data_IF_599033801193
#
_entry.id   IF_599033801193
#
_cell.length_a   1.000
_cell.length_b   1.000
_cell.length_c   1.000
_cell.angle_alpha   90.00
_cell.angle_beta   90.00
_cell.angle_gamma   90.00
#
_symmetry.space_group_name_H-M   'P 1'
#
loop_
_entity.id
_entity.type
_entity.pdbx_description
1 polymer ?
#
# COMPACT_ATOMS: atom_id res chain seq x y z
N UNK A 1 21.06 -10.22 -15.83
CA UNK A 1 19.53 -10.28 -16.63
C UNK A 1 18.34 -10.68 -16.09
N UNK A 2 17.23 -9.89 -15.20
CA UNK A 2 15.70 -10.83 -14.59
C UNK A 2 15.39 -11.30 -15.69
N UNK A 3 15.31 -13.03 -15.65
CA UNK A 3 14.64 -13.66 -16.60
C UNK A 3 13.33 -14.08 -15.95
N UNK A 4 11.93 -14.18 -16.67
CA UNK A 4 10.95 -14.02 -16.33
C UNK A 4 10.27 -15.79 -17.29
N UNK A 5 9.24 -16.52 -16.61
CA UNK A 5 9.04 -17.51 -17.43
C UNK A 5 7.37 -16.88 -17.70
N UNK A 6 6.90 -17.67 -18.07
CA UNK A 6 5.41 -17.22 -18.99
C UNK A 6 4.37 -17.38 -18.12
N UNK A 7 4.54 -17.98 -16.63
CA UNK A 7 3.71 -18.12 -15.69
C UNK A 7 3.98 -16.87 -14.89
N UNK A 8 5.14 -16.01 -14.92
CA UNK A 8 5.00 -14.63 -14.24
C UNK A 8 4.78 -14.04 -14.81
N UNK A 9 4.62 -13.70 -16.26
CA UNK A 9 4.11 -13.12 -17.46
C UNK A 9 2.55 -13.28 -17.15
N UNK A 10 1.98 -13.95 -16.98
CA UNK A 10 0.78 -14.44 -16.67
C UNK A 10 0.05 -14.07 -15.23
N UNK A 11 0.70 -14.01 -14.09
CA UNK A 11 0.87 -13.59 -12.76
C UNK A 11 0.84 -12.00 -12.99
N UNK A 12 1.89 -11.29 -13.76
CA UNK A 12 1.96 -9.93 -13.54
C UNK A 12 0.81 -9.16 -14.40
N UNK A 13 0.63 -9.41 -15.68
CA UNK A 13 -0.30 -9.40 -16.40
C UNK A 13 -1.93 -9.48 -16.29
N UNK A 14 -2.01 -10.83 -15.82
CA UNK A 14 -3.47 -11.11 -15.18
C UNK A 14 -3.50 -11.57 -16.71
N UNK A 15 -3.47 -11.73 -17.60
CA UNK A 15 -3.39 -12.21 -18.91
C UNK A 15 -2.92 -14.25 -18.65
N UNK A 16 -3.87 -15.47 -18.75
CA UNK A 16 -3.75 -16.30 -19.04
C UNK A 16 -2.30 -16.78 -19.75
N UNK A 17 -1.32 -17.68 -19.43
CA UNK A 17 -0.52 -18.05 -20.36
C UNK A 17 -0.91 -18.64 -22.07
N UNK A 18 -1.80 -19.25 -21.98
CA UNK A 18 -2.28 -19.86 -22.93
C UNK A 18 -3.20 -18.78 -23.78
N UNK A 19 -3.37 -17.84 -23.75
CA UNK A 19 -3.26 -16.49 -24.30
C UNK A 19 -2.58 -16.00 -24.54
N UNK A 20 -0.79 -15.76 -23.81
CA UNK A 20 0.04 -15.19 -24.20
C UNK A 20 0.67 -16.07 -25.10
N UNK A 21 0.41 -17.09 -24.77
CA UNK A 21 1.20 -17.83 -26.12
C UNK A 21 0.45 -17.85 -27.47
N UNK A 22 -0.76 -17.58 -27.60
CA UNK A 22 -1.50 -17.11 -28.90
C UNK A 22 -0.81 -15.75 -29.37
N UNK A 23 -0.80 -14.92 -28.30
CA UNK A 23 -0.76 -13.58 -28.97
C UNK A 23 1.02 -13.44 -29.58
N UNK A 24 1.76 -14.77 -28.59
CA UNK A 24 3.35 -14.28 -29.22
C UNK A 24 2.64 -15.17 -30.37
N UNK A 25 2.45 -16.43 -30.81
CA UNK A 25 2.41 -17.09 -32.27
C UNK A 25 1.61 -15.97 -33.42
N UNK A 26 0.14 -15.50 -32.63
CA UNK A 26 -0.96 -14.85 -34.17
C UNK A 26 -0.20 -13.63 -34.39
N UNK A 27 0.44 -12.46 -32.84
CA UNK A 27 0.45 -10.98 -33.26
C UNK A 27 2.15 -10.84 -33.19
N UNK A 28 2.54 -11.29 -32.93
CA UNK A 28 4.68 -11.69 -32.41
C UNK A 28 4.28 -10.35 -31.43
N UNK A 29 3.38 -10.30 -30.29
CA UNK A 29 3.91 -9.23 -29.50
C UNK A 29 4.97 -9.57 -28.42
N UNK A 30 5.38 -10.83 -27.98
CA UNK A 30 6.52 -11.54 -27.58
C UNK A 30 7.66 -12.15 -28.35
N UNK A 31 9.05 -11.59 -27.87
CA UNK A 31 10.04 -12.77 -28.25
C UNK A 31 10.71 -13.40 -27.84
N UNK A 32 10.43 -14.61 -27.25
CA UNK A 32 10.85 -15.22 -26.14
C UNK A 32 12.01 -15.48 -26.47
N UNK A 33 13.40 -15.66 -25.53
CA UNK A 33 14.62 -16.39 -25.61
C UNK A 33 14.24 -18.12 -24.90
N UNK A 34 15.12 -19.07 -26.09
CA UNK A 34 14.71 -20.06 -25.24
C UNK A 34 15.96 -21.30 -24.72
N UNK A 35 15.72 -21.64 -23.94
CA UNK A 35 17.18 -22.33 -23.17
C UNK A 35 17.30 -23.42 -23.82
N UNK A 36 18.63 -23.87 -23.66
CA UNK A 36 19.02 -25.45 -23.92
C UNK A 36 18.38 -25.86 -23.87
N UNK A 37 17.34 -26.36 -23.24
CA UNK A 37 16.03 -26.92 -22.75
C UNK A 37 14.38 -27.00 -23.70
N UNK A 38 14.79 -25.96 -24.51
CA UNK A 38 13.47 -25.89 -25.34
C UNK A 38 12.57 -25.27 -24.30
N UNK A 39 13.18 -24.53 -22.97
CA UNK A 39 11.82 -23.72 -22.37
C UNK A 39 12.42 -21.87 -22.40
N UNK A 40 10.94 -21.32 -22.73
CA UNK A 40 10.53 -20.09 -22.85
C UNK A 40 11.34 -19.01 -21.45
N UNK A 41 11.96 -18.29 -21.97
CA UNK A 41 12.46 -17.04 -21.20
C UNK A 41 11.87 -15.80 -21.68
N UNK A 42 11.77 -14.53 -20.64
CA UNK A 42 11.38 -13.31 -20.85
C UNK A 42 12.02 -12.37 -20.53
N UNK A 43 12.39 -11.22 -21.47
CA UNK A 43 13.24 -10.48 -20.85
C UNK A 43 12.36 -9.23 -19.83
N UNK A 44 13.38 -8.46 -19.27
CA UNK A 44 12.22 -7.06 -18.58
C UNK A 44 11.55 -6.36 -19.77
N UNK A 45 12.41 -6.19 -20.91
CA UNK A 45 11.65 -5.56 -22.10
C UNK A 45 10.19 -6.05 -22.23
N UNK A 46 10.03 -7.58 -22.39
CA UNK A 46 8.94 -8.31 -22.85
C UNK A 46 7.60 -8.26 -21.59
N UNK A 47 8.43 -8.34 -20.20
CA UNK A 47 7.12 -7.99 -19.37
C UNK A 47 6.80 -6.70 -18.95
N UNK A 48 7.58 -5.34 -19.27
CA UNK A 48 6.83 -4.31 -19.77
C UNK A 48 6.02 -4.29 -20.69
N UNK A 49 6.08 -4.79 -22.19
CA UNK A 49 5.51 -4.74 -23.62
C UNK A 49 3.89 -5.07 -23.06
N UNK A 50 4.34 -6.28 -22.58
CA UNK A 50 3.05 -7.47 -22.24
C UNK A 50 1.99 -6.76 -21.03
N UNK A 51 2.54 -5.77 -20.12
CA UNK A 51 1.92 -5.27 -19.01
C UNK A 51 1.05 -3.81 -19.71
N UNK A 52 2.11 -3.40 -20.59
CA UNK A 52 1.35 -2.73 -21.21
C UNK A 52 0.58 -2.73 -22.20
N UNK A 53 0.72 -3.50 -22.92
CA UNK A 53 -0.81 -4.73 -24.01
C UNK A 53 -1.78 -4.52 -23.13
N UNK A 54 -1.63 -5.54 -22.01
CA UNK A 54 -2.22 -5.54 -20.95
C UNK A 54 -3.40 -4.61 -20.59
N UNK A 55 -2.57 -3.49 -19.99
CA UNK A 55 -3.46 -2.43 -19.63
C UNK A 55 -4.13 -1.40 -21.21
N UNK A 56 -3.64 -1.22 -22.18
CA UNK A 56 -4.45 -0.89 -23.26
C UNK A 56 -5.72 -1.87 -23.37
N UNK A 57 -5.88 -3.33 -22.89
CA UNK A 57 -6.65 -4.55 -23.26
C UNK A 57 -7.89 -4.23 -22.60
N UNK A 58 -7.40 -3.92 -21.43
CA UNK A 58 -8.29 -4.03 -19.94
C UNK A 58 -8.99 -2.53 -20.21
N UNK A 59 -8.70 -1.66 -21.04
CA UNK A 59 -9.06 -0.52 -21.43
C UNK A 59 -9.98 -0.29 -22.46
N UNK A 60 -10.27 -1.73 -23.29
CA UNK A 60 -11.25 -1.65 -23.89
C UNK A 60 -10.53 -2.24 -25.44
N UNK A 61 -9.46 -1.82 -25.79
CA UNK A 61 -8.13 -1.86 -27.04
C UNK A 61 -8.06 -2.99 -27.59
N UNK A 62 -8.62 -3.78 -28.71
CA UNK A 62 -8.34 -4.92 -28.82
C UNK A 62 -7.51 -5.11 -29.28
N UNK A 63 -6.54 -6.11 -28.73
CA UNK A 63 -5.70 -6.69 -29.54
C UNK A 63 -5.03 -7.03 -30.64
N UNK A 64 -5.60 -7.28 -31.42
CA UNK A 64 -5.29 -6.91 -33.12
C UNK A 64 -5.29 -5.91 -33.10
N UNK A 65 -5.45 -4.25 -32.72
CA UNK A 65 -5.16 -3.37 -33.29
C UNK A 65 -3.81 -2.63 -32.03
N UNK A 66 -4.02 -3.47 -30.66
CA UNK A 66 -2.78 -2.86 -29.93
C UNK A 66 -1.37 -3.66 -30.78
N UNK A 67 -1.71 -4.99 -31.11
CA UNK A 67 -0.33 -5.74 -31.94
C UNK A 67 0.11 -4.87 -33.32
N UNK A 68 -0.75 -3.62 -34.10
CA UNK A 68 -0.35 -2.78 -35.04
C UNK A 68 0.69 -1.75 -34.32
N UNK A 69 -0.08 -1.64 -33.51
CA UNK A 69 1.26 -0.59 -32.76
C UNK A 69 2.36 -0.36 -32.40
N UNK A 70 3.75 0.61 -32.78
CA UNK A 70 4.79 0.29 -32.01
C UNK A 70 4.90 0.52 -30.99
N UNK A 71 6.15 -0.42 -30.27
CA UNK A 71 6.28 -0.32 -28.70
C UNK A 71 6.30 0.98 -28.05
N UNK A 72 6.84 2.07 -28.89
CA UNK A 72 6.75 3.79 -28.76
C UNK A 72 5.02 3.90 -28.65
N UNK A 73 4.28 3.66 -29.76
CA UNK A 73 3.04 4.27 -29.60
C UNK A 73 2.27 3.78 -28.97
N UNK A 74 2.50 2.33 -28.11
CA UNK A 74 1.75 1.57 -26.60
C UNK A 74 2.11 2.59 -26.02
N UNK A 75 3.49 2.77 -25.35
CA UNK A 75 3.85 3.54 -24.57
C UNK A 75 2.99 4.63 -24.26
N UNK A 76 2.99 5.92 -25.74
CA UNK A 76 2.45 7.17 -25.91
C UNK A 76 0.59 7.11 -25.32
N UNK A 77 0.34 6.00 -25.77
CA UNK A 77 -1.51 5.73 -25.56
C UNK A 77 -1.62 4.98 -23.97
N UNK A 78 -0.75 4.66 -23.38
CA UNK A 78 -0.62 4.14 -22.02
C UNK A 78 -0.61 5.54 -21.30
N UNK A 79 0.44 6.18 -22.05
CA UNK A 79 0.44 7.53 -21.21
C UNK A 79 -0.64 9.18 -21.52
N UNK A 80 -0.88 9.03 -22.50
CA UNK A 80 -2.09 9.65 -22.98
C UNK A 80 -3.11 9.42 -21.59
N UNK A 81 -3.79 7.93 -21.72
CA UNK A 81 -4.69 7.28 -20.67
C UNK A 81 -4.72 7.51 -19.57
N UNK A 82 -3.59 7.54 -18.78
CA UNK A 82 -3.03 7.93 -17.55
C UNK A 82 -3.18 9.30 -17.20
N UNK A 83 -2.70 10.27 -18.22
CA UNK A 83 -2.97 11.78 -17.95
C UNK A 83 -4.27 11.90 -17.55
N UNK A 84 -5.25 11.08 -18.57
CA UNK A 84 -6.79 11.81 -18.80
C UNK A 84 -7.81 11.05 -17.65
N UNK A 85 -7.33 9.57 -16.98
CA UNK A 85 -8.58 9.12 -16.58
C UNK A 85 -7.81 8.26 -15.15
N UNK A 86 -7.95 9.43 -14.22
CA UNK A 86 -7.80 8.48 -12.95
C UNK A 86 -9.02 7.28 -12.67
N UNK A 87 -8.90 6.42 -13.05
CA UNK A 87 -9.69 5.09 -13.17
C UNK A 87 -8.33 4.25 -11.95
N UNK A 88 -8.41 4.20 -10.85
CA UNK A 88 -7.74 3.72 -9.62
C UNK A 88 -6.74 2.55 -9.92
N UNK A 89 -7.79 1.36 -10.62
CA UNK A 89 -6.71 0.49 -11.61
C UNK A 89 -5.78 0.60 -12.26
N UNK A 90 -5.85 1.94 -13.23
CA UNK A 90 -4.90 2.54 -13.90
C UNK A 90 -3.11 2.69 -12.89
N UNK A 91 -3.72 3.42 -12.19
CA UNK A 91 -2.60 4.30 -11.51
C UNK A 91 -1.81 2.89 -10.35
N UNK A 92 -2.64 1.89 -10.14
CA UNK A 92 -2.06 0.84 -9.60
C UNK A 92 -1.21 0.44 -10.32
N UNK A 93 -1.26 0.07 -11.58
CA UNK A 93 -0.30 -0.79 -12.71
C UNK A 93 0.89 0.00 -12.55
N UNK A 94 0.31 1.35 -13.06
CA UNK A 94 1.92 2.26 -13.12
C UNK A 94 2.79 2.25 -11.88
N UNK A 95 1.92 2.14 -10.20
CA UNK A 95 2.80 2.02 -9.33
C UNK A 95 3.82 0.38 -9.73
N UNK A 96 3.24 -0.26 -9.88
CA UNK A 96 3.50 -1.68 -9.74
C UNK A 96 4.62 -1.52 -11.02
N UNK A 97 4.70 -0.91 -11.87
CA UNK A 97 5.69 -0.67 -13.29
C UNK A 97 7.09 0.21 -12.63
N UNK A 98 6.21 0.77 -11.82
CA UNK A 98 7.50 1.89 -11.17
C UNK A 98 8.60 0.86 -10.15
N UNK A 99 7.44 0.46 -9.43
CA UNK A 99 8.36 -1.24 -8.58
C UNK A 99 9.52 -2.15 -9.42
N UNK A 100 8.85 -2.61 -10.31
CA UNK A 100 9.44 -3.62 -11.01
C UNK A 100 11.01 -2.62 -11.78
N UNK A 101 11.02 -1.35 -12.28
CA UNK A 101 11.81 -0.84 -12.56
C UNK A 101 12.79 -0.28 -11.37
N UNK A 102 12.11 -0.23 -10.37
CA UNK A 102 13.14 0.61 -9.52
C UNK A 102 13.37 2.54 -10.11
N UNK A 103 11.88 2.83 -10.64
CA UNK A 103 11.87 3.91 -11.44
C UNK A 103 11.28 5.23 -10.30
N UNK A 104 11.68 5.44 -9.72
CA UNK A 104 11.71 6.77 -8.83
C UNK A 104 10.63 7.64 -9.80
N UNK A 105 11.24 8.57 -10.69
CA UNK A 105 10.67 9.61 -11.29
C UNK A 105 9.35 9.27 -11.97
N UNK A 106 9.25 7.85 -12.59
CA UNK A 106 7.93 7.31 -12.40
C UNK A 106 6.95 7.29 -11.43
N UNK A 107 7.48 7.06 -10.32
CA UNK A 107 6.80 6.87 -8.87
C UNK A 107 5.66 8.20 -8.53
N UNK A 108 7.06 9.14 -8.87
CA UNK A 108 6.94 10.66 -8.19
C UNK A 108 5.99 10.90 -9.19
N UNK A 109 5.86 11.25 -10.27
CA UNK A 109 5.17 11.96 -11.16
C UNK A 109 3.77 10.80 -11.86
N UNK A 110 3.17 9.80 -10.96
CA UNK A 110 2.33 9.10 -10.92
C UNK A 110 1.96 9.56 -9.79
N UNK A 111 2.36 9.53 -8.76
CA UNK A 111 2.07 10.24 -7.07
C UNK A 111 1.39 11.46 -7.38
N UNK A 112 2.01 12.10 -8.00
CA UNK A 112 1.67 13.67 -8.11
C UNK A 112 0.66 14.11 -9.03
N UNK A 113 0.76 13.26 -9.81
CA UNK A 113 -0.85 13.16 -10.89
C UNK A 113 -2.34 12.65 -9.72
N UNK A 114 -2.28 11.82 -9.22
CA UNK A 114 -2.86 11.31 -8.22
C UNK A 114 -3.42 12.33 -7.18
N UNK A 115 -2.39 13.26 -6.75
CA UNK A 115 -2.64 13.84 -5.10
C UNK A 115 -3.27 15.29 -5.69
N UNK A 116 -2.80 15.65 -6.68
CA UNK A 116 -3.47 17.01 -7.52
C UNK A 116 -4.90 16.70 -8.07
N UNK A 117 -5.40 15.73 -8.43
CA UNK A 117 -6.55 15.12 -9.70
C UNK A 117 -7.33 14.96 -8.24
N UNK A 118 -6.86 13.65 -6.90
CA UNK A 118 -7.86 13.56 -5.67
C UNK A 118 -8.04 13.88 -4.65
N UNK A 119 -6.83 14.33 -4.32
CA UNK A 119 -6.26 14.95 -3.29
C UNK A 119 -5.66 13.77 -2.50
N UNK A 120 -4.50 13.77 -1.95
CA UNK A 120 -3.65 13.05 -0.73
C UNK A 120 -4.49 12.21 -0.02
N UNK A 121 -5.65 12.28 0.47
CA UNK A 121 -6.39 11.70 1.61
C UNK A 121 -6.89 10.60 0.53
N UNK A 122 -7.71 10.73 -0.18
CA UNK A 122 -8.17 9.63 -1.84
C UNK A 122 -7.08 8.89 -2.17
N UNK A 123 -5.95 10.13 -3.09
CA UNK A 123 -4.62 8.86 -3.15
C UNK A 123 -4.14 7.84 -2.14
N UNK A 124 -3.86 7.94 -1.18
CA UNK A 124 -3.91 6.99 -0.10
C UNK A 124 -4.91 6.22 0.10
N UNK A 125 -5.89 6.30 -0.02
CA UNK A 125 -7.29 5.23 0.41
C UNK A 125 -7.34 4.48 -1.17
N UNK A 126 -7.61 4.87 -1.98
CA UNK A 126 -7.72 4.36 -3.18
C UNK A 126 -7.11 3.62 -4.15
N UNK A 127 -5.82 4.53 -4.25
CA UNK A 127 -4.86 3.80 -4.76
C UNK A 127 -3.61 3.04 -4.50
N UNK A 128 -3.12 3.58 -3.18
CA UNK A 128 -1.83 3.47 -2.49
C UNK A 128 -2.49 1.94 -1.75
N UNK A 129 -3.34 2.40 -1.06
CA UNK A 129 -3.87 1.00 0.18
C UNK A 129 -3.66 -0.31 -0.87
N UNK A 130 -4.41 -0.54 -2.01
CA UNK A 130 -4.89 -1.66 -2.97
C UNK A 130 -3.46 -1.21 -3.65
N UNK A 131 -3.17 -0.52 -3.85
CA UNK A 131 -1.59 -0.96 -4.22
C UNK A 131 -0.41 -1.95 -3.84
N UNK A 132 -0.69 -1.66 -2.26
CA UNK A 132 0.04 -2.22 -1.20
C UNK A 132 -0.59 -3.63 -0.95
N UNK A 133 -1.73 -3.78 -1.16
CA UNK A 133 -1.99 -5.35 -1.05
C UNK A 133 -1.79 -5.66 -2.42
N UNK A 134 -1.99 -5.41 -3.41
CA UNK A 134 -1.35 -6.02 -4.57
C UNK A 134 -0.03 -6.42 -4.64
N UNK A 135 0.91 -5.88 -4.11
CA UNK A 135 2.21 -5.70 -3.70
C UNK A 135 2.62 -6.37 -2.82
N UNK A 136 2.00 -7.13 -1.83
CA UNK A 136 2.12 -7.94 -0.99
C UNK A 136 1.65 -9.34 -1.41
N UNK A 137 0.95 -9.19 -2.22
CA UNK A 137 0.81 -10.38 -3.12
C UNK A 137 1.96 -11.41 -3.52
N UNK A 138 2.42 -10.27 -4.92
CA UNK A 138 3.59 -10.41 -5.36
C UNK A 138 5.04 -10.69 -4.57
N UNK A 139 5.30 -10.00 -3.39
CA UNK A 139 6.24 -10.57 -2.70
C UNK A 139 5.72 -12.13 -2.37
N UNK A 140 4.85 -12.53 -1.23
CA UNK A 140 3.91 -13.40 -1.53
C UNK A 140 4.25 -14.85 -1.99
N UNK A 141 4.59 -14.64 -3.32
CA UNK A 141 4.30 -15.34 -4.75
C UNK A 141 6.38 -15.58 -5.30
N UNK A 142 6.79 -14.72 -4.82
CA UNK A 142 8.59 -14.32 -5.19
C UNK A 142 8.37 -13.63 -6.56
N UNK A 143 7.77 -12.44 -6.49
CA UNK A 143 7.38 -12.32 -8.09
C UNK A 143 8.24 -10.54 -8.12
N UNK A 144 8.60 -10.31 -6.89
CA UNK A 144 9.13 -9.12 -6.32
C UNK A 144 9.84 -9.66 -5.34
N UNK A 145 11.34 -9.23 -5.21
CA UNK A 145 12.19 -9.32 -4.23
C UNK A 145 12.33 -8.23 -2.59
N UNK A 146 12.13 -8.11 -1.61
CA UNK A 146 12.83 -7.26 -0.96
C UNK A 146 12.77 -6.32 -0.60
N UNK A 147 14.14 -6.14 -1.98
CA UNK A 147 14.41 -4.92 -1.79
C UNK A 147 13.56 -4.19 -2.93
N UNK A 148 12.57 -4.67 -3.84
CA UNK A 148 11.88 -3.81 -4.39
C UNK A 148 10.34 -2.93 -3.87
N UNK A 149 10.29 -3.97 -2.74
CA UNK A 149 8.94 -3.78 -1.87
C UNK A 149 9.98 -2.61 -0.51
N UNK A 150 10.64 -2.47 -0.61
CA UNK A 150 11.74 -1.52 0.43
C UNK A 150 11.82 -0.41 -0.62
N UNK A 151 12.29 -0.62 -1.67
CA UNK A 151 12.54 1.07 -2.41
C UNK A 151 11.27 1.26 -2.28
N UNK A 152 9.80 1.05 -2.61
CA UNK A 152 8.96 1.73 -3.07
C UNK A 152 7.90 2.24 -1.99
N UNK A 153 8.22 1.45 -0.37
CA UNK A 153 7.34 1.95 0.67
C UNK A 153 8.08 2.97 0.96
N UNK A 154 9.27 3.01 1.30
CA UNK A 154 10.17 3.99 1.29
C UNK A 154 10.10 5.65 0.81
N UNK A 155 9.77 5.74 -1.14
CA UNK A 155 9.24 6.54 -1.48
C UNK A 155 7.82 6.62 -0.80
N UNK A 156 6.81 5.97 -0.65
CA UNK A 156 5.14 6.23 0.09
C UNK A 156 5.48 6.83 1.43
N UNK A 157 6.72 6.41 2.14
CA UNK A 157 6.69 7.21 3.23
C UNK A 157 7.18 8.27 3.28
N UNK A 158 8.56 8.98 2.40
CA UNK A 158 8.86 10.30 2.70
C UNK A 158 7.56 10.86 2.07
N UNK A 159 6.74 10.75 1.12
CA UNK A 159 5.22 11.26 0.76
C UNK A 159 4.44 11.33 1.81
N UNK A 160 4.23 10.51 2.74
CA UNK A 160 3.52 10.92 4.00
C UNK A 160 3.87 11.80 4.98
N UNK A 161 5.13 11.54 5.00
CA UNK A 161 6.34 12.95 5.80
C UNK A 161 6.13 13.86 5.38
N UNK A 162 6.23 14.02 3.91
CA UNK A 162 6.27 15.36 3.40
C UNK A 162 4.65 15.88 3.54
N UNK A 163 3.59 15.43 3.45
CA UNK A 163 2.11 15.56 3.78
C UNK A 163 1.95 16.41 4.86
N UNK A 164 2.26 15.14 5.90
CA UNK A 164 2.45 15.20 7.51
C UNK A 164 3.33 16.90 8.07
N UNK A 165 4.26 17.03 7.44
CA UNK A 165 5.01 18.29 7.75
C UNK A 165 4.63 19.59 7.10
N UNK A 166 3.25 19.77 6.02
CA UNK A 166 2.67 21.14 5.72
C UNK A 166 1.84 21.13 6.68
N UNK A 167 1.12 20.18 7.55
CA UNK A 167 -0.45 20.43 8.14
C UNK A 167 0.34 21.11 9.43
N UNK A 168 -0.17 22.43 10.12
CA UNK A 168 0.56 23.06 11.24
C UNK A 168 -0.24 22.25 12.50
N UNK A 169 0.74 21.86 13.39
CA UNK A 169 0.64 21.51 14.56
C UNK A 169 -0.58 21.89 15.17
N UNK A 170 -1.56 21.78 15.71
CA UNK A 170 -2.34 22.20 17.02
C UNK A 170 -2.19 22.29 18.09
N UNK A 171 -1.89 23.62 18.53
CA UNK A 171 -0.91 24.22 20.01
C UNK A 171 -2.63 24.26 20.64
N UNK A 172 -3.64 24.16 20.37
CA UNK A 172 -4.49 24.42 21.24
C UNK A 172 -4.72 23.45 23.02
N UNK A 173 -4.97 23.72 23.77
CA UNK A 173 -3.85 22.78 25.03
C UNK A 173 -5.68 22.11 25.23
N UNK A 174 -6.92 22.37 24.93
CA UNK A 174 -7.76 21.41 24.96
C UNK A 174 -8.56 20.79 23.93
N UNK A 175 -7.08 20.60 23.04
CA UNK A 175 -7.14 19.77 21.58
C UNK A 175 -7.06 18.29 22.22
N UNK A 176 -7.80 17.31 21.64
CA UNK A 176 -7.92 16.26 21.96
C UNK A 176 -6.79 15.60 21.66
N UNK A 177 -5.51 14.57 22.47
CA UNK A 177 -4.31 14.37 22.29
C UNK A 177 -4.69 12.95 21.69
N UNK A 178 -4.01 12.22 20.65
CA UNK A 178 -3.80 10.82 20.65
C UNK A 178 -1.93 10.83 20.72
N UNK A 179 -1.58 9.65 20.90
CA UNK A 179 -0.19 8.65 20.77
C UNK A 179 -0.84 7.85 19.55
N UNK A 180 0.22 7.02 18.99
CA UNK A 180 0.35 6.53 17.76
C UNK A 180 1.80 5.91 18.00
N UNK A 181 1.18 4.40 18.07
CA UNK A 181 2.64 3.47 18.55
C UNK A 181 2.19 2.09 17.70
N UNK A 182 2.98 1.72 17.28
CA UNK A 182 3.35 -0.06 16.92
C UNK A 182 3.49 -0.56 17.81
N UNK A 183 3.06 -2.00 18.12
CA UNK A 183 3.71 -2.88 19.60
C UNK A 183 5.17 -3.40 18.53
N UNK A 184 6.26 -3.50 19.87
CA UNK A 184 6.92 -4.07 20.00
C UNK A 184 7.09 -4.98 19.17
N UNK A 185 8.41 -4.90 18.31
CA UNK A 185 8.56 -5.97 16.72
C UNK A 185 7.76 -5.65 15.58
N UNK A 186 6.49 -4.89 15.87
CA UNK A 186 5.67 -4.69 14.29
C UNK A 186 6.12 -3.43 14.02
N UNK A 187 6.49 -3.04 12.66
CA UNK A 187 7.29 -1.93 11.63
C UNK A 187 6.70 -2.03 10.74
N UNK A 188 5.60 -2.55 10.30
CA UNK A 188 4.62 -2.10 9.61
C UNK A 188 3.99 -0.78 9.55
N UNK A 189 5.22 0.95 9.56
CA UNK A 189 4.48 1.85 9.60
C UNK A 189 3.17 2.88 8.52
N UNK A 190 3.48 2.07 7.06
CA UNK A 190 2.52 2.83 6.64
C UNK A 190 1.66 3.52 6.82
N UNK A 191 0.18 2.84 7.43
CA UNK A 191 -0.94 2.97 7.56
C UNK A 191 -0.94 3.78 9.05
N UNK A 192 0.16 3.81 9.98
CA UNK A 192 0.75 4.14 11.24
C UNK A 192 0.47 5.98 10.93
N UNK A 193 1.78 5.70 9.61
CA UNK A 193 2.00 7.18 9.18
C UNK A 193 0.72 8.15 8.26
N UNK A 194 -0.26 7.04 7.61
CA UNK A 194 -1.21 7.64 7.00
C UNK A 194 -2.15 7.94 8.37
N UNK A 195 -2.31 7.66 9.06
CA UNK A 195 -3.23 7.80 10.48
C UNK A 195 -2.83 9.14 10.92
N UNK A 196 -1.64 9.64 11.31
CA UNK A 196 -1.00 10.71 11.62
C UNK A 196 -1.27 11.78 10.52
N UNK A 197 -1.22 11.90 9.30
CA UNK A 197 -1.90 12.79 8.42
C UNK A 197 -3.12 13.22 8.40
N UNK A 198 -4.16 11.72 8.56
CA UNK A 198 -5.23 12.34 8.88
C UNK A 198 -6.09 12.80 10.31
N UNK A 199 -5.42 12.80 11.19
CA UNK A 199 -5.68 13.13 12.40
C UNK A 199 -5.17 14.22 12.53
N UNK A 200 -3.83 14.85 12.08
CA UNK A 200 -3.62 16.31 12.40
C UNK A 200 -4.72 17.42 11.00
N UNK A 201 -4.82 16.76 10.02
CA UNK A 201 -5.48 17.41 9.14
C UNK A 201 -7.49 17.46 9.69
N UNK A 202 -7.42 16.49 10.43
CA UNK A 202 -8.36 16.94 11.39
C UNK A 202 -8.51 17.58 12.78
N UNK A 203 -7.40 18.67 12.62
CA UNK A 203 -7.14 19.41 14.32
C UNK A 203 -6.73 18.62 15.54
N UNK A 204 -6.18 17.29 15.57
CA UNK A 204 -6.08 16.40 16.42
C UNK A 204 -4.61 16.46 17.16
N UNK A 205 -4.31 16.99 18.17
CA UNK A 205 -2.93 16.74 18.60
C UNK A 205 -2.17 15.30 18.76
N UNK A 206 -1.27 14.87 18.09
CA UNK A 206 -0.66 13.67 17.85
C UNK A 206 0.41 13.69 18.50
N UNK A 207 1.34 12.62 19.24
CA UNK A 207 2.11 12.05 19.37
C UNK A 207 2.66 10.54 18.90
N UNK A 208 3.92 10.64 17.79
CA UNK A 208 4.08 9.52 16.79
C UNK A 208 5.27 8.95 17.47
N UNK A 209 5.27 7.89 18.12
CA UNK A 209 5.93 7.23 18.98
C UNK A 209 6.59 5.90 17.62
N UNK A 210 5.84 5.86 16.87
CA UNK A 210 6.70 5.13 15.08
C UNK A 210 6.52 3.38 15.78
N UNK A 211 7.32 2.68 15.10
CA UNK A 211 7.71 1.35 15.08
C UNK A 211 8.13 0.69 16.46
N UNK A 212 7.99 -0.31 16.97
CA UNK A 212 8.34 -1.00 17.95
C UNK A 212 8.37 -0.40 19.37
N UNK A 213 7.61 -0.14 19.39
CA UNK A 213 7.45 0.37 20.68
C UNK A 213 7.73 -0.57 22.27
N UNK A 214 8.32 -0.19 23.09
CA UNK A 214 8.02 -0.83 24.35
C UNK A 214 7.20 -0.53 25.14
N UNK A 215 6.56 -1.32 25.85
CA UNK A 215 5.11 -1.66 26.58
C UNK A 215 5.62 -0.86 27.63
N UNK A 216 6.36 -0.60 28.23
CA UNK A 216 6.48 0.14 29.52
C UNK A 216 6.79 1.11 29.49
N UNK A 217 7.97 1.58 28.44
CA UNK A 217 8.05 2.74 27.83
C UNK A 217 6.71 3.66 27.29
N UNK A 218 6.00 2.90 26.77
CA UNK A 218 4.50 3.23 26.05
C UNK A 218 3.27 3.97 27.45
N UNK A 219 3.89 2.93 28.82
CA UNK A 219 3.05 3.73 29.90
C UNK A 219 3.49 4.70 30.35
N UNK A 220 5.02 5.07 30.86
CA UNK A 220 5.59 5.63 30.90
C UNK A 220 5.17 7.08 30.25
N UNK A 221 5.54 7.04 28.85
CA UNK A 221 4.89 8.40 28.11
C UNK A 221 3.86 8.81 28.13
N UNK A 222 2.37 8.24 27.97
CA UNK A 222 1.03 8.23 28.52
C UNK A 222 0.95 9.08 29.89
N UNK A 223 1.52 8.64 30.94
CA UNK A 223 1.37 9.39 32.35
C UNK A 223 1.80 10.80 32.29
N UNK A 224 2.87 11.10 30.73
CA UNK A 224 3.04 12.33 30.99
C UNK A 224 2.00 13.00 29.96
N UNK A 225 1.57 12.99 28.76
CA UNK A 225 0.62 13.28 27.64
C UNK A 225 -0.43 12.91 28.40
N UNK A 226 -0.72 11.92 28.92
CA UNK A 226 -2.76 11.73 29.36
C UNK A 226 -3.32 11.79 28.36
N UNK A 227 -3.17 10.84 27.15
CA UNK A 227 -3.70 11.04 26.02
C UNK A 227 -5.32 10.48 26.25
N UNK A 228 -5.96 11.30 25.42
CA UNK A 228 -7.51 10.63 25.10
C UNK A 228 -7.63 9.18 24.27
N UNK A 229 -6.86 9.35 23.17
CA UNK A 229 -6.80 8.47 22.82
C UNK A 229 -5.23 7.60 22.21
N UNK A 230 -5.46 6.18 22.11
CA UNK A 230 -4.46 5.43 21.90
C UNK A 230 -5.08 4.87 20.47
N UNK A 231 -3.42 5.03 19.31
CA UNK A 231 -3.60 4.10 18.17
C UNK A 231 -2.83 3.59 18.25
N UNK A 232 -2.81 2.01 17.35
CA UNK A 232 -2.28 1.02 16.99
C UNK A 232 -3.15 0.23 16.15
N UNK A 233 -1.87 -0.41 15.13
CA UNK A 233 -2.29 -1.51 14.30
C UNK A 233 -0.98 -2.87 14.42
N UNK A 234 -1.80 -3.99 13.86
CA UNK A 234 -1.36 -4.87 14.38
C UNK A 234 -1.42 -5.65 12.88
N UNK A 235 -0.51 -5.82 11.95
CA UNK A 235 -0.22 -6.39 10.85
C UNK A 235 -0.01 -7.84 10.67
N UNK A 236 0.86 -8.24 11.86
CA UNK A 236 1.73 -9.41 11.45
C UNK A 236 1.31 -10.03 12.55
N UNK A 237 0.50 -10.73 13.38
CA UNK A 237 0.60 -11.96 14.58
C UNK A 237 1.20 -12.98 14.47
N UNK A 238 2.02 -13.58 13.67
CA UNK A 238 2.82 -14.22 13.80
C UNK A 238 4.35 -14.47 14.82
N UNK A 239 3.95 -15.21 15.83
CA UNK A 239 5.13 -15.86 16.55
C UNK A 239 5.18 -15.50 17.89
N UNK A 240 5.42 -13.81 17.75
CA UNK A 240 5.79 -12.78 18.56
C UNK A 240 5.04 -12.07 19.95
N UNK A 241 3.75 -12.11 19.81
CA UNK A 241 2.85 -11.74 20.38
C UNK A 241 1.64 -12.66 20.78
N UNK A 242 1.70 -12.93 21.84
CA UNK A 242 -0.10 -13.21 22.02
C UNK A 242 -0.83 -12.01 21.96
N UNK A 243 -2.05 -11.77 21.13
CA UNK A 243 -2.51 -10.39 20.45
C UNK A 243 -3.66 -10.50 21.73
N UNK A 244 -4.24 -11.51 22.04
CA UNK A 244 -5.28 -11.38 23.49
C UNK A 244 -5.08 -11.01 24.67
N UNK A 245 -3.59 -11.63 24.84
CA UNK A 245 -2.97 -11.21 26.37
C UNK A 245 -2.66 -9.59 26.16
N UNK A 246 -1.75 -9.67 24.90
CA UNK A 246 -1.69 -7.54 24.77
C UNK A 246 -2.70 -6.97 24.45
N UNK A 247 -3.52 -6.78 24.34
CA UNK A 247 -4.75 -6.48 23.95
C UNK A 247 -5.60 -6.21 25.80
N UNK A 248 -5.70 -7.34 25.86
CA UNK A 248 -6.33 -7.33 27.44
C UNK A 248 -5.57 -6.35 28.36
N UNK A 249 -4.40 -6.69 28.52
CA UNK A 249 -2.94 -5.76 28.98
C UNK A 249 -3.11 -4.30 28.89
N UNK A 250 -3.55 -4.17 27.42
CA UNK A 250 -3.29 -2.88 26.76
C UNK A 250 -4.58 -1.98 27.09
N UNK A 251 -6.20 -2.74 27.43
CA UNK A 251 -7.18 -2.17 27.93
C UNK A 251 -7.81 -1.62 29.57
N UNK A 252 -6.53 -2.51 30.30
CA UNK A 252 -6.53 -2.48 32.20
C UNK A 252 -5.31 -1.65 32.41
N UNK A 253 -4.37 -1.54 31.31
CA UNK A 253 -3.62 -0.22 31.43
C UNK A 253 -3.90 1.16 31.13
N UNK A 254 -4.92 1.45 30.22
CA UNK A 254 -5.26 2.84 29.82
C UNK A 254 -6.47 2.83 30.12
N UNK A 255 -7.26 2.46 31.00
CA UNK A 255 -8.80 2.89 31.44
C UNK A 255 -9.33 4.27 31.26
N UNK A 256 -8.27 5.14 31.17
CA UNK A 256 -9.04 6.38 30.63
C UNK A 256 -8.92 6.83 29.64
N UNK A 257 -8.32 5.75 28.38
CA UNK A 257 -8.01 6.29 27.29
C UNK A 257 -9.27 5.50 26.34
N UNK A 258 -9.35 5.79 25.40
CA UNK A 258 -10.41 4.91 24.06
C UNK A 258 -9.06 4.75 23.32
N UNK A 259 -9.21 3.30 22.80
CA UNK A 259 -7.93 2.74 22.25
C UNK A 259 -8.08 2.19 20.92
N UNK A 260 -8.12 2.48 19.52
CA UNK A 260 -8.45 2.54 18.49
C UNK A 260 -6.97 1.27 17.92
N UNK A 261 -7.56 0.40 17.65
CA UNK A 261 -7.08 -0.69 16.87
C UNK A 261 -6.96 -1.11 15.78
N UNK A 262 -6.52 -1.46 14.45
CA UNK A 262 -6.79 -2.41 13.21
C UNK A 262 -5.41 -3.13 12.74
N UNK A 263 -5.64 -4.01 11.70
CA UNK A 263 -4.87 -4.66 11.58
C UNK A 263 -5.43 -6.15 11.03
N UNK A 264 -4.84 -7.26 11.11
CA UNK A 264 -4.99 -8.62 10.60
C UNK A 264 -6.50 -8.92 11.24
N UNK A 265 -7.64 -9.01 10.17
CA UNK A 265 -9.02 -8.90 10.42
C UNK A 265 -9.18 -10.18 10.96
N UNK A 266 -8.29 -11.56 10.16
CA UNK A 266 -8.80 -12.79 10.98
C UNK A 266 -8.82 -12.96 12.59
N UNK A 267 -7.57 -12.00 12.79
CA UNK A 267 -7.28 -12.45 14.39
C UNK A 267 -7.95 -11.61 15.26
N UNK A 268 -8.24 -10.02 15.09
CA UNK A 268 -9.07 -9.55 15.58
C UNK A 268 -10.48 -9.58 15.81
N UNK A 269 -11.50 -10.04 14.65
CA UNK A 269 -12.55 -10.19 14.69
C UNK A 269 -12.58 -11.16 15.62
N UNK A 270 -12.08 -12.34 15.78
CA UNK A 270 -12.41 -13.42 17.00
C UNK A 270 -12.47 -13.00 18.34
N UNK A 271 -11.40 -11.92 18.59
CA UNK A 271 -11.30 -11.71 20.23
C UNK A 271 -12.00 -10.69 20.54
N UNK A 272 -12.73 -10.95 21.92
CA UNK A 272 -13.49 -10.26 22.65
C UNK A 272 -12.75 -9.22 23.03
N UNK A 273 -12.92 -8.07 22.39
CA UNK A 273 -12.14 -6.71 22.79
C UNK A 273 -12.78 -6.19 24.53
N UNK A 274 -11.74 -5.88 25.15
CA UNK A 274 -12.42 -4.79 26.15
C UNK A 274 -12.53 -3.50 25.90
N UNK A 275 -13.50 -2.95 27.23
CA UNK A 275 -14.46 -1.98 26.75
C UNK A 275 -14.10 -0.99 26.15
N UNK A 276 -13.03 -0.79 26.12
CA UNK A 276 -12.48 0.71 25.67
C UNK A 276 -11.26 0.16 24.75
N UNK A 277 -11.69 -0.80 23.85
CA UNK A 277 -10.98 -0.91 22.87
C UNK A 277 -11.80 -1.30 21.47
N UNK A 278 -11.64 -0.19 20.22
CA UNK A 278 -12.70 -0.37 19.29
C UNK A 278 -11.90 -0.52 17.42
N UNK A 279 -12.18 -1.82 17.49
CA UNK A 279 -11.40 -1.59 16.03
C UNK A 279 -12.09 -1.28 14.89
N UNK A 280 -11.64 -1.09 14.27
CA UNK A 280 -11.55 -0.13 12.41
C UNK A 280 -11.12 -1.00 11.10
N UNK A 281 -11.91 -0.71 10.31
CA UNK A 281 -11.85 -1.87 9.17
C UNK A 281 -11.09 -0.71 8.48
N UNK A 282 -11.36 0.28 8.02
CA UNK A 282 -10.94 1.53 7.34
C UNK A 282 -10.91 2.49 7.68
N UNK A 283 -10.87 3.75 6.77
CA UNK A 283 -10.22 5.22 6.97
C UNK A 283 -12.18 5.87 7.51
N UNK A 284 -12.79 5.21 6.94
CA UNK A 284 -14.18 5.69 6.90
C UNK A 284 -14.78 5.62 8.27
N UNK A 285 -14.47 4.13 8.44
CA UNK A 285 -14.99 3.59 9.90
C UNK A 285 -14.78 4.21 11.06
N UNK A 286 -12.92 4.21 11.09
CA UNK A 286 -12.07 5.19 11.84
C UNK A 286 -13.05 6.53 12.31
N UNK A 287 -13.29 7.09 11.22
CA UNK A 287 -13.89 8.49 11.19
C UNK A 287 -15.49 8.13 12.14
N UNK A 288 -15.85 7.45 11.69
CA UNK A 288 -17.22 7.31 11.97
C UNK A 288 -17.17 7.05 14.10
N UNK A 289 -16.25 5.97 14.33
CA UNK A 289 -15.79 6.30 15.85
C UNK A 289 -15.23 7.16 16.66
N UNK A 290 -14.79 7.96 16.18
CA UNK A 290 -14.60 9.25 16.20
C UNK A 290 -15.36 10.32 16.73
N UNK A 291 -16.79 10.28 16.03
CA UNK A 291 -17.69 11.18 16.03
C UNK A 291 -18.86 10.35 16.86
N UNK A 292 -18.85 9.32 17.01
CA UNK A 292 -19.41 8.54 18.43
C UNK A 292 -18.82 9.39 19.65
N UNK A 293 -19.89 9.83 20.95
CA UNK A 293 -20.06 10.70 21.65
C UNK A 293 -19.85 9.71 22.64
#
# INVERSE_FOLDING_TARGET
MSVYSIKDLERYSGIKAHTLRIWEQRYNLLSPQRSNTNIRTYSNADLRHILNVSFLNNQGHKISNIAKLSVQEIHHKVDEITKTNIVADVQIENFIHATADLDEDKFLKVFDVCTQKIGFDKTMTDVIYPFLQKLGVMWHTGVINPGHEHFIVNLIRQKILSAISEIKTNTDKKAKRFILFLPENENHEIALLYYQYFLRSQGYKTFYLGQSMPYDDLKKINKQIQAHYLLTIITCPKEKIDVKTYLKSLGEDFKKSKIMISGYKETLEKIKLPANIFYFKNPKHFSSLLQEK
#
